data_IF_735970266535
#
_entry.id   IF_735970266535
#
_cell.length_a   1.000
_cell.length_b   1.000
_cell.length_c   1.000
_cell.angle_alpha   90.00
_cell.angle_beta   90.00
_cell.angle_gamma   90.00
#
_symmetry.space_group_name_H-M   'P 1'
#
loop_
_entity.id
_entity.type
_entity.pdbx_description
1 polymer ?
#
# COMPACT_ATOMS: atom_id res chain seq x y z
N UNK A 1 8.16 6.95 -30.44
CA UNK A 1 7.21 6.58 -29.59
C UNK A 1 7.09 7.68 -28.72
N UNK A 2 5.75 8.04 -28.68
CA UNK A 2 5.88 9.50 -27.90
C UNK A 2 5.67 8.90 -26.25
N UNK A 3 6.12 10.07 -25.65
CA UNK A 3 6.23 9.33 -24.18
C UNK A 3 4.93 10.48 -23.91
N UNK A 4 4.07 9.60 -23.54
CA UNK A 4 2.55 9.70 -22.98
C UNK A 4 2.93 10.78 -21.87
N UNK A 5 2.40 11.89 -21.75
CA UNK A 5 1.83 12.80 -20.89
C UNK A 5 1.20 12.07 -19.86
N UNK A 6 1.64 12.16 -18.20
CA UNK A 6 0.64 11.89 -17.13
C UNK A 6 -0.53 12.68 -17.54
N UNK A 7 -1.78 12.26 -17.38
CA UNK A 7 -3.30 12.65 -17.60
C UNK A 7 -3.34 13.79 -16.23
N UNK A 8 -3.58 15.18 -16.94
CA UNK A 8 -3.90 16.35 -15.85
C UNK A 8 -4.78 16.24 -15.44
N UNK A 9 -4.92 17.66 -14.51
CA UNK A 9 -6.42 17.28 -12.70
C UNK A 9 -8.08 17.00 -14.24
N UNK A 10 -7.57 17.50 -14.90
CA UNK A 10 -9.29 17.29 -15.46
C UNK A 10 -9.51 15.62 -16.32
N UNK A 11 -8.30 15.38 -17.11
CA UNK A 11 -8.39 13.88 -17.37
C UNK A 11 -8.84 12.67 -16.26
N UNK A 12 -7.68 13.18 -15.17
CA UNK A 12 -7.90 11.83 -13.79
C UNK A 12 -9.24 11.97 -13.53
N UNK A 13 -9.93 13.70 -13.54
CA UNK A 13 -11.31 12.85 -12.71
C UNK A 13 -12.46 13.00 -14.23
N UNK A 14 -12.13 12.86 -15.09
CA UNK A 14 -12.93 11.53 -16.32
C UNK A 14 -12.50 10.27 -15.85
N UNK A 15 -11.30 9.95 -15.51
CA UNK A 15 -11.24 8.75 -15.55
C UNK A 15 -11.44 8.03 -14.61
N UNK A 16 -11.56 8.85 -13.30
CA UNK A 16 -12.11 8.72 -11.93
C UNK A 16 -13.93 8.51 -12.25
N UNK A 17 -14.36 8.64 -12.67
CA UNK A 17 -15.83 8.86 -13.11
C UNK A 17 -16.05 7.73 -14.38
N UNK A 18 -15.10 7.23 -14.93
CA UNK A 18 -15.34 6.17 -16.18
C UNK A 18 -14.87 5.11 -14.89
N UNK A 19 -14.06 4.87 -14.05
CA UNK A 19 -13.85 4.09 -13.02
C UNK A 19 -15.00 3.77 -12.06
N UNK A 20 -15.45 4.50 -11.86
CA UNK A 20 -16.78 4.97 -10.72
C UNK A 20 -17.89 3.70 -11.45
N UNK A 21 -18.17 4.05 -12.80
CA UNK A 21 -19.17 3.69 -13.56
C UNK A 21 -19.02 2.13 -14.14
N UNK A 22 -17.88 2.06 -14.45
CA UNK A 22 -17.90 0.68 -14.28
C UNK A 22 -17.06 -0.38 -13.20
N UNK A 23 -17.11 -0.10 -11.96
CA UNK A 23 -16.72 -0.79 -10.94
C UNK A 23 -18.02 -2.18 -10.52
N UNK A 24 -19.12 -1.71 -10.76
CA UNK A 24 -19.99 -2.86 -10.24
C UNK A 24 -19.97 -3.57 -11.32
N UNK A 25 -19.95 -3.40 -12.63
CA UNK A 25 -20.18 -4.33 -13.76
C UNK A 25 -18.43 -5.20 -13.51
N UNK A 26 -16.88 -4.24 -12.93
CA UNK A 26 -15.83 -5.45 -12.67
C UNK A 26 -15.92 -6.52 -12.16
N UNK A 27 -16.88 -5.71 -11.17
CA UNK A 27 -16.79 -6.95 -9.21
C UNK A 27 -17.80 -8.04 -10.30
N UNK A 28 -18.61 -7.97 -10.93
CA UNK A 28 -20.17 -9.02 -11.29
C UNK A 28 -19.14 -9.50 -11.96
N UNK A 29 -18.42 -9.26 -12.91
CA UNK A 29 -17.53 -10.21 -13.70
C UNK A 29 -16.38 -10.92 -13.30
N UNK A 30 -15.79 -10.58 -12.70
CA UNK A 30 -14.56 -10.77 -12.16
C UNK A 30 -14.85 -12.06 -11.09
N UNK A 31 -14.70 -13.39 -11.14
CA UNK A 31 -14.95 -14.16 -10.08
C UNK A 31 -13.60 -14.48 -8.48
N UNK A 32 -14.20 -14.16 -8.04
CA UNK A 32 -13.37 -13.97 -6.88
C UNK A 32 -13.41 -12.66 -6.01
N UNK A 33 -14.05 -12.00 -6.88
CA UNK A 33 -14.25 -10.02 -6.66
C UNK A 33 -15.20 -9.83 -5.57
N UNK A 34 -14.98 -8.73 -4.75
CA UNK A 34 -16.31 -8.69 -4.34
C UNK A 34 -16.21 -6.86 -3.38
N UNK A 35 -17.16 -6.53 -3.20
CA UNK A 35 -17.04 -5.07 -2.18
C UNK A 35 -17.27 -5.45 -0.99
N UNK A 36 -16.98 -6.14 -0.14
CA UNK A 36 -16.82 -6.59 1.12
C UNK A 36 -16.09 -6.14 1.57
N UNK A 37 -15.79 -5.52 2.30
CA UNK A 37 -14.65 -4.82 3.34
C UNK A 37 -14.77 -5.40 5.10
N UNK A 38 -13.37 -4.94 5.73
CA UNK A 38 -13.74 -5.48 7.41
C UNK A 38 -12.98 -4.59 7.94
N UNK A 39 -13.87 -3.57 8.16
CA UNK A 39 -12.29 -2.23 9.63
C UNK A 39 -11.79 -3.20 10.80
N UNK A 40 -10.63 -2.97 10.89
CA UNK A 40 -10.35 -3.35 12.15
C UNK A 40 -9.98 -1.84 12.76
N UNK A 41 -10.86 -1.34 13.77
CA UNK A 41 -10.54 -0.20 14.78
C UNK A 41 -9.74 -0.31 15.72
N UNK A 42 -9.05 -1.16 16.16
CA UNK A 42 -7.89 -1.30 16.96
C UNK A 42 -6.85 -2.21 16.84
N UNK A 43 -5.54 -2.29 17.66
CA UNK A 43 -4.00 -2.60 16.58
C UNK A 43 -4.71 -3.98 17.13
N UNK A 44 -4.45 -5.10 16.40
CA UNK A 44 -4.79 -6.58 16.61
C UNK A 44 -3.52 -6.96 16.75
N UNK A 45 -3.68 -7.85 17.86
CA UNK A 45 -2.75 -8.79 19.09
C UNK A 45 -1.67 -8.77 18.47
N UNK A 46 -0.54 -9.24 19.23
CA UNK A 46 0.77 -9.88 18.44
C UNK A 46 0.24 -11.57 17.38
N UNK A 47 0.79 -11.76 16.95
CA UNK A 47 0.66 -12.73 15.99
C UNK A 47 1.72 -14.11 17.15
N UNK A 48 0.89 -15.22 17.60
CA UNK A 48 1.49 -16.13 17.91
C UNK A 48 2.39 -17.01 16.74
N UNK A 49 3.91 -16.81 17.07
CA UNK A 49 5.01 -17.62 15.85
C UNK A 49 4.44 -18.65 15.67
N UNK A 50 4.50 -19.26 14.29
CA UNK A 50 4.42 -20.15 13.96
C UNK A 50 5.27 -21.27 14.38
N UNK A 51 5.45 -21.81 15.80
CA UNK A 51 6.09 -22.85 16.42
C UNK A 51 6.51 -24.38 15.50
N UNK A 52 7.29 -24.50 14.36
CA UNK A 52 7.82 -25.70 13.47
C UNK A 52 8.97 -25.44 12.43
N UNK A 53 9.91 -25.82 12.83
CA UNK A 53 11.58 -25.46 11.57
C UNK A 53 11.83 -24.10 11.17
N UNK A 54 12.96 -24.46 10.72
CA UNK A 54 13.55 -23.15 10.27
C UNK A 54 13.26 -21.71 9.55
N UNK A 55 12.58 -20.81 10.65
CA UNK A 55 11.53 -19.60 10.04
C UNK A 55 12.41 -18.61 8.80
N UNK A 56 12.15 -19.29 7.71
CA UNK A 56 12.68 -17.96 7.10
C UNK A 56 12.20 -16.56 6.91
N UNK A 57 13.11 -15.85 6.59
CA UNK A 57 13.11 -14.18 6.59
C UNK A 57 12.59 -13.99 5.64
N UNK A 58 11.26 -12.66 5.17
CA UNK A 58 11.09 -12.43 4.51
C UNK A 58 11.97 -12.71 2.97
N UNK A 59 11.69 -12.72 1.73
CA UNK A 59 13.02 -11.85 0.65
C UNK A 59 12.45 -10.54 0.71
N UNK A 60 13.58 -9.43 0.69
CA UNK A 60 13.20 -7.89 0.71
C UNK A 60 13.46 -7.38 -0.47
N UNK A 61 12.78 -6.52 -0.87
CA UNK A 61 13.28 -5.26 -2.24
C UNK A 61 13.02 -4.02 -2.32
N UNK A 62 12.93 -3.61 -3.31
CA UNK A 62 13.10 -1.96 -3.53
C UNK A 62 12.64 -1.93 -4.62
N UNK A 63 11.32 -1.16 -5.16
CA UNK A 63 11.42 -1.23 -6.58
C UNK A 63 10.86 0.25 -6.70
N UNK A 64 11.16 1.20 -8.02
CA UNK A 64 10.88 2.06 -8.32
C UNK A 64 9.47 2.23 -8.80
N UNK A 65 8.71 1.38 -8.82
CA UNK A 65 7.56 1.12 -9.56
C UNK A 65 5.89 1.46 -8.55
N UNK A 66 5.00 2.22 -9.30
CA UNK A 66 3.61 2.06 -8.49
C UNK A 66 2.96 0.45 -7.91
N UNK A 67 2.62 0.55 -6.96
CA UNK A 67 1.95 -0.57 -5.98
C UNK A 67 1.25 -1.89 -6.41
N UNK A 68 0.55 -1.44 -7.61
CA UNK A 68 -0.01 -1.93 -8.30
C UNK A 68 0.84 -2.99 -9.45
N UNK A 69 1.68 -2.11 -10.45
CA UNK A 69 2.36 -3.05 -11.01
C UNK A 69 3.59 -3.77 -9.93
N UNK A 70 3.64 -3.12 -9.01
CA UNK A 70 5.07 -4.13 -8.39
C UNK A 70 4.27 -5.77 -7.75
N UNK A 71 2.82 -5.26 -7.34
CA UNK A 71 1.70 -6.55 -6.94
C UNK A 71 1.49 -7.43 -9.11
N UNK A 72 1.43 -6.95 -9.88
CA UNK A 72 1.50 -8.02 -11.04
C UNK A 72 2.01 -8.77 -11.49
N UNK A 73 3.82 -8.00 -11.46
CA UNK A 73 4.64 -8.63 -11.77
C UNK A 73 4.86 -9.80 -10.11
N UNK A 74 4.57 -9.67 -8.93
CA UNK A 74 4.98 -10.97 -8.61
C UNK A 74 3.96 -12.21 -8.89
N UNK A 75 2.67 -11.71 -9.08
CA UNK A 75 1.75 -12.33 -9.51
C UNK A 75 2.28 -13.14 -10.93
N UNK A 76 2.65 -12.76 -11.91
CA UNK A 76 3.08 -13.12 -13.01
C UNK A 76 4.64 -13.57 -13.07
N UNK A 77 5.54 -13.47 -11.94
CA UNK A 77 6.63 -14.47 -11.53
C UNK A 77 6.09 -16.00 -11.18
N UNK A 78 5.36 -15.69 -10.10
CA UNK A 78 4.39 -16.74 -9.67
C UNK A 78 3.58 -17.52 -10.25
N UNK A 79 3.36 -17.47 -11.40
CA UNK A 79 2.01 -18.39 -11.80
C UNK A 79 0.89 -18.07 -11.35
N UNK A 80 0.32 -16.86 -10.70
CA UNK A 80 -0.51 -16.68 -10.04
C UNK A 80 -1.35 -16.99 -8.67
N UNK A 81 0.34 -18.16 -8.45
CA UNK A 81 -0.02 -18.65 -7.05
C UNK A 81 0.03 -17.76 -5.84
N UNK A 82 0.75 -17.14 -5.84
CA UNK A 82 0.89 -15.80 -4.80
C UNK A 82 0.10 -15.23 -4.12
N UNK A 83 -0.88 -15.24 -2.81
CA UNK A 83 -1.37 -14.29 -2.34
C UNK A 83 -0.32 -13.16 -1.69
N UNK A 84 -1.11 -11.99 -2.84
CA UNK A 84 -0.34 -10.89 -2.70
C UNK A 84 -1.81 -9.35 -2.03
N UNK A 85 -0.68 -8.73 -1.27
CA UNK A 85 -1.82 -8.16 -0.49
C UNK A 85 -0.56 -6.52 -0.38
N UNK A 86 -1.86 -5.76 -0.57
CA UNK A 86 -0.99 -4.51 -0.65
C UNK A 86 -1.43 -3.17 -0.17
N UNK A 87 -0.58 -2.38 0.48
CA UNK A 87 -0.69 -1.11 1.09
C UNK A 87 -1.67 0.01 0.37
N UNK A 88 -2.85 0.08 0.57
CA UNK A 88 -3.50 1.47 0.61
C UNK A 88 -2.62 2.92 1.75
N UNK A 89 -2.11 3.55 1.20
CA UNK A 89 -1.72 4.69 2.06
C UNK A 89 -2.51 5.83 2.14
N UNK A 90 -3.76 4.97 2.70
CA UNK A 90 -5.05 5.56 2.92
C UNK A 90 -5.05 7.09 3.88
N UNK A 91 -6.15 8.04 3.15
CA UNK A 91 -6.20 9.09 4.13
C UNK A 91 -6.86 8.66 5.34
N UNK A 92 -6.72 9.05 6.82
CA UNK A 92 -7.58 9.12 7.57
C UNK A 92 -8.93 9.81 7.39
N UNK A 93 -9.42 10.31 6.73
CA UNK A 93 -10.77 11.30 6.71
C UNK A 93 -11.46 11.04 5.86
N UNK A 94 -11.06 10.46 4.13
CA UNK A 94 -12.02 10.37 3.30
C UNK A 94 -11.38 8.82 2.20
N UNK A 95 -12.49 8.35 2.25
CA UNK A 95 -12.16 7.43 1.71
C UNK A 95 -11.93 7.31 0.31
N UNK A 96 -10.56 6.68 -0.27
CA UNK A 96 -9.77 7.06 -1.59
C UNK A 96 -9.22 8.59 -1.92
N UNK A 97 -9.04 9.09 -0.39
CA UNK A 97 -8.47 10.47 -0.54
C UNK A 97 -8.97 11.64 -1.85
N UNK A 98 -8.87 11.92 -2.68
CA UNK A 98 -9.00 13.20 -3.76
C UNK A 98 -9.28 12.51 -5.29
N UNK A 99 -9.70 11.34 -4.63
CA UNK A 99 -9.33 10.47 -6.52
C UNK A 99 -10.35 11.09 -7.23
N UNK A 100 -12.11 11.41 -6.92
CA UNK A 100 -12.94 12.01 -7.78
C UNK A 100 -12.34 13.30 -8.22
N UNK A 101 -11.57 14.42 -7.04
CA UNK A 101 -11.41 15.86 -7.31
C UNK A 101 -9.83 15.78 -8.76
N UNK A 102 -9.70 14.62 -9.12
CA UNK A 102 -8.21 14.41 -9.74
C UNK A 102 -7.06 14.56 -9.05
N UNK A 103 -6.95 14.70 -7.59
CA UNK A 103 -6.11 14.42 -7.16
C UNK A 103 -5.16 12.99 -7.23
N UNK A 104 -3.35 13.09 -6.97
CA UNK A 104 -2.66 12.29 -7.34
C UNK A 104 -1.59 12.21 -6.84
N UNK A 105 -2.37 11.16 -5.64
CA UNK A 105 -1.04 10.25 -4.76
C UNK A 105 -1.35 8.65 -5.02
N UNK A 106 -0.53 7.93 -4.22
CA UNK A 106 -0.57 6.69 -4.09
C UNK A 106 -2.28 6.20 -4.00
N UNK A 107 -2.83 6.41 -2.85
CA UNK A 107 -4.37 6.34 -2.82
C UNK A 107 -5.28 6.52 -4.06
N UNK A 108 -5.41 7.63 -4.80
CA UNK A 108 -5.80 8.23 -5.55
C UNK A 108 -5.36 7.40 -6.78
N UNK A 109 -4.26 6.86 -7.10
CA UNK A 109 -4.15 6.22 -8.38
C UNK A 109 -4.33 4.43 -8.05
N UNK A 110 -4.04 4.48 -6.98
CA UNK A 110 -5.35 2.56 -6.55
C UNK A 110 -6.64 2.75 -6.81
N UNK A 111 -7.20 4.09 -6.67
CA UNK A 111 -8.63 3.94 -6.75
C UNK A 111 -8.73 3.85 -8.10
N UNK A 112 -8.11 4.53 -8.80
CA UNK A 112 -8.18 5.45 -9.91
C UNK A 112 -8.14 3.97 -11.08
N UNK A 113 -7.45 2.76 -10.47
CA UNK A 113 -6.68 1.50 -11.02
C UNK A 113 -8.04 0.12 -10.95
N UNK A 114 -8.60 0.43 -9.78
CA UNK A 114 -9.34 -0.31 -8.97
C UNK A 114 -10.38 -0.14 -8.98
N UNK A 115 -10.99 -1.44 -8.33
CA UNK A 115 -12.55 -1.52 -7.37
C UNK A 115 -12.19 -1.04 -5.69
N UNK A 116 -11.10 -0.53 -5.66
CA UNK A 116 -10.59 -0.32 -4.21
C UNK A 116 -12.01 0.46 -3.59
N UNK A 117 -11.94 1.47 -4.16
CA UNK A 117 -12.93 2.58 -4.10
C UNK A 117 -14.78 2.15 -3.28
N UNK A 118 -14.80 1.42 -4.18
CA UNK A 118 -16.21 0.58 -3.52
C UNK A 118 -16.11 -0.10 -2.13
N UNK A 119 -14.53 -0.84 -1.64
CA UNK A 119 -15.16 -1.30 -0.44
C UNK A 119 -14.78 -0.11 0.55
N UNK A 120 -14.19 0.95 0.74
CA UNK A 120 -13.97 1.65 1.32
C UNK A 120 -14.79 2.53 2.03
N UNK A 121 -16.09 2.05 2.76
CA UNK A 121 -17.20 2.60 3.22
C UNK A 121 -16.86 3.71 4.08
N UNK A 122 -17.93 4.71 3.78
CA UNK A 122 -17.80 5.70 4.64
C UNK A 122 -17.90 5.71 6.29
N UNK A 123 -18.97 5.02 6.64
CA UNK A 123 -18.68 4.39 7.90
C UNK A 123 -17.37 4.53 8.82
N UNK A 124 -16.60 3.55 8.25
CA UNK A 124 -15.03 3.61 8.82
C UNK A 124 -14.39 4.76 9.18
N UNK A 125 -14.68 5.80 8.62
CA UNK A 125 -14.49 7.25 8.63
C UNK A 125 -14.64 8.05 9.56
N UNK A 126 -13.85 8.97 10.42
CA UNK A 126 -12.58 8.71 10.10
C UNK A 126 -11.64 7.77 10.97
N UNK A 127 -10.54 7.11 9.76
CA UNK A 127 -10.13 6.16 10.54
C UNK A 127 -9.14 6.55 12.19
N UNK A 128 -9.75 5.15 13.39
CA UNK A 128 -8.37 5.60 14.18
C UNK A 128 -7.33 5.74 14.05
N UNK A 129 -6.63 5.93 14.60
CA UNK A 129 -5.04 5.94 14.76
C UNK A 129 -4.68 4.84 15.02
N UNK A 130 -4.95 3.46 14.92
CA UNK A 130 -5.21 2.15 14.47
C UNK A 130 -5.51 1.56 13.51
N UNK A 131 -7.01 2.37 13.38
CA UNK A 131 -7.69 1.86 12.28
C UNK A 131 -7.03 1.11 10.77
N UNK A 132 -7.79 0.21 10.50
CA UNK A 132 -7.07 -0.41 8.82
C UNK A 132 -8.42 -0.76 8.54
N UNK A 133 -8.96 -1.06 7.50
CA UNK A 133 -9.67 -1.43 6.54
C UNK A 133 -9.10 -2.23 5.51
N UNK A 134 -9.58 -3.80 5.73
CA UNK A 134 -9.18 -4.85 4.96
C UNK A 134 -10.35 -4.69 3.46
N UNK A 135 -9.87 -5.13 2.53
CA UNK A 135 -10.17 -4.83 1.37
C UNK A 135 -9.83 -6.81 0.69
N UNK A 136 -10.42 -8.17 0.49
CA UNK A 136 -10.16 -9.00 0.64
C UNK A 136 -9.77 -9.34 -0.98
N UNK A 137 -10.65 -8.99 -1.78
CA UNK A 137 -10.95 -8.88 -3.47
C UNK A 137 -11.20 -8.07 -4.35
N UNK A 138 -9.79 -6.84 -4.46
CA UNK A 138 -9.83 -5.83 -4.98
C UNK A 138 -9.70 -6.06 -6.27
N UNK A 139 -9.95 -5.87 -7.66
CA UNK A 139 -10.16 -5.91 -9.15
C UNK A 139 -9.18 -4.88 -9.71
N UNK A 140 -7.76 -4.92 -10.12
CA UNK A 140 -7.11 -4.19 -10.54
C UNK A 140 -7.13 -4.60 -12.26
N UNK A 141 -8.18 -3.17 -12.91
CA UNK A 141 -8.61 -3.36 -14.27
C UNK A 141 -8.31 -1.89 -15.11
N UNK A 142 -7.09 -1.65 -14.97
CA UNK A 142 -6.25 -0.52 -15.45
C UNK A 142 -5.08 0.18 -15.32
N UNK A 143 -4.48 0.30 -16.47
CA UNK A 143 -2.99 0.47 -16.76
C UNK A 143 -2.51 1.52 -15.47
N UNK A 144 -1.23 1.55 -15.40
CA UNK A 144 -0.20 2.51 -14.78
C UNK A 144 -1.32 3.87 -14.90
N UNK A 145 -1.35 4.89 -13.78
CA UNK A 145 -1.45 6.24 -14.41
C UNK A 145 -0.55 7.17 -15.12
N UNK A 146 0.27 7.14 -15.17
CA UNK A 146 1.50 7.26 -16.07
C UNK A 146 1.34 6.46 -18.03
N UNK A 147 0.41 5.58 -17.97
CA UNK A 147 0.53 4.89 -19.25
C UNK A 147 -1.07 5.17 -19.56
N UNK A 148 -1.79 6.53 -19.46
CA UNK A 148 -2.53 6.69 -19.56
C UNK A 148 -4.26 6.10 -18.73
N UNK A 149 -3.62 5.18 -17.95
CA UNK A 149 -4.77 4.24 -17.23
C UNK A 149 -5.89 3.38 -18.14
N UNK A 150 -5.01 3.15 -19.01
CA UNK A 150 -6.18 2.29 -19.99
C UNK A 150 -6.74 0.96 -19.21
N UNK A 151 -7.93 0.70 -20.27
CA UNK A 151 -8.75 -0.44 -19.63
C UNK A 151 -8.08 -1.39 -19.40
N UNK A 152 -7.35 -2.61 -19.01
CA UNK A 152 -7.47 -4.13 -19.44
C UNK A 152 -8.26 -4.71 -19.78
N UNK A 153 -7.55 -5.93 -20.17
CA UNK A 153 -8.82 -6.86 -21.32
C UNK A 153 -8.65 -7.93 -20.07
N UNK A 154 -9.93 -8.91 -20.03
CA UNK A 154 -10.33 -9.42 -19.46
C UNK A 154 -9.02 -10.82 -18.35
N UNK A 155 -8.02 -11.22 -19.75
CA UNK A 155 -6.52 -11.56 -19.24
C UNK A 155 -5.37 -10.56 -18.41
N UNK A 156 -5.71 -9.58 -18.62
CA UNK A 156 -5.14 -8.56 -18.07
C UNK A 156 -4.98 -8.31 -16.78
N UNK A 157 -6.46 -8.27 -16.48
CA UNK A 157 -7.06 -7.99 -14.75
C UNK A 157 -6.80 -9.14 -13.68
N UNK A 158 -6.20 -8.42 -12.71
CA UNK A 158 -5.88 -9.59 -11.71
C UNK A 158 -6.87 -9.31 -9.97
N UNK A 159 -6.61 -10.05 -9.09
CA UNK A 159 -7.05 -10.01 -7.93
C UNK A 159 -6.15 -9.42 -6.59
N UNK A 160 -6.27 -8.65 -5.75
CA UNK A 160 -5.51 -8.69 -4.94
C UNK A 160 -5.94 -8.62 -3.92
N UNK A 161 -5.67 -8.55 -2.58
CA UNK A 161 -6.12 -8.07 -1.18
C UNK A 161 -5.45 -6.70 -0.68
N UNK A 162 -6.19 -5.72 -0.09
CA UNK A 162 -5.71 -4.62 -0.22
C UNK A 162 -5.64 -4.10 1.03
N UNK A 163 -4.69 -4.10 2.01
CA UNK A 163 -5.02 -3.05 3.53
C UNK A 163 -4.73 -1.71 3.10
N UNK A 164 -6.13 -1.10 4.33
CA UNK A 164 -5.98 0.84 3.71
C UNK A 164 -5.48 1.20 5.36
N UNK A 165 -4.67 2.11 5.47
CA UNK A 165 -4.26 2.52 6.83
C UNK A 165 -3.69 3.80 6.53
N UNK A 166 -4.25 4.94 7.57
CA UNK A 166 -3.45 6.48 7.34
C UNK A 166 -2.32 6.44 8.13
N UNK A 167 -0.91 6.89 7.29
CA UNK A 167 0.42 7.59 8.44
C UNK A 167 -0.08 8.48 8.92
N UNK A 168 0.82 8.69 9.92
CA UNK A 168 0.61 10.37 10.68
C UNK A 168 0.91 11.91 9.73
N UNK A 169 -0.53 12.23 10.24
CA UNK A 169 -0.46 13.18 8.97
C UNK A 169 0.64 14.78 9.72
N UNK A 170 1.76 15.43 8.59
CA UNK A 170 2.20 16.22 9.05
C UNK A 170 2.72 16.19 10.58
N UNK A 171 3.73 15.06 11.05
CA UNK A 171 4.00 15.08 12.26
C UNK A 171 4.90 16.14 12.76
N UNK A 172 5.29 16.48 13.95
CA UNK A 172 6.46 17.66 14.11
C UNK A 172 7.49 17.00 13.91
N UNK A 173 8.86 17.52 13.23
CA UNK A 173 9.72 16.99 13.10
C UNK A 173 11.42 17.49 13.81
N UNK A 174 12.30 16.95 14.02
CA UNK A 174 13.28 17.78 14.43
C UNK A 174 13.84 19.31 13.57
N UNK A 175 14.31 20.18 14.05
CA UNK A 175 15.19 20.91 13.30
C UNK A 175 15.72 20.86 11.63
N UNK A 176 16.14 19.70 11.82
CA UNK A 176 17.14 19.38 10.29
C UNK A 176 15.86 18.96 9.46
N UNK A 177 14.67 18.59 10.13
CA UNK A 177 13.49 17.71 9.45
C UNK A 177 13.95 16.18 9.32
N UNK A 178 14.83 15.47 9.90
CA UNK A 178 15.34 13.92 9.43
C UNK A 178 14.74 13.65 10.13
N UNK A 179 14.05 13.35 11.54
CA UNK A 179 13.27 12.77 12.69
C UNK A 179 12.26 13.22 13.16
N UNK A 180 11.25 12.25 13.52
CA UNK A 180 9.99 12.61 14.52
C UNK A 180 10.92 13.99 15.89
N UNK A 181 10.59 14.92 16.05
CA UNK A 181 10.48 15.50 17.50
C UNK A 181 9.96 14.94 18.07
N UNK A 182 8.60 13.87 18.01
CA UNK A 182 8.19 13.04 19.72
C UNK A 182 8.03 11.95 19.62
N UNK A 183 8.67 11.02 20.39
CA UNK A 183 8.99 10.12 20.61
C UNK A 183 8.07 8.90 20.46
N UNK A 184 6.61 9.60 20.67
CA UNK A 184 5.32 9.13 20.91
C UNK A 184 4.66 8.44 19.20
N UNK A 185 4.94 9.58 18.38
CA UNK A 185 5.11 9.47 16.81
C UNK A 185 5.76 8.49 16.03
N UNK A 186 6.76 8.30 16.87
CA UNK A 186 8.23 7.31 16.33
C UNK A 186 7.21 5.66 16.53
N UNK A 187 6.13 5.35 18.05
CA UNK A 187 5.71 4.71 18.74
C UNK A 187 4.30 4.08 17.82
N UNK A 188 3.78 5.39 17.66
CA UNK A 188 2.74 5.16 16.32
C UNK A 188 2.79 5.02 15.26
N UNK A 189 3.59 5.23 14.84
CA UNK A 189 4.09 4.80 13.47
C UNK A 189 4.13 3.35 13.56
N UNK A 190 5.32 2.84 14.57
CA UNK A 190 5.42 1.68 14.57
C UNK A 190 4.26 0.42 14.51
N UNK A 191 3.59 1.47 15.65
CA UNK A 191 2.11 0.32 15.67
C UNK A 191 1.31 0.09 14.29
N UNK A 192 1.28 1.23 13.92
CA UNK A 192 0.78 1.46 12.51
C UNK A 192 1.49 0.49 11.00
N UNK A 193 2.74 0.21 11.79
CA UNK A 193 3.54 -0.81 10.06
C UNK A 193 2.99 -2.13 10.80
N UNK A 194 3.35 -2.42 12.44
CA UNK A 194 2.63 -3.55 13.00
C UNK A 194 1.01 -4.04 12.74
N UNK A 195 0.10 -3.53 12.56
CA UNK A 195 -1.23 -2.68 12.41
C UNK A 195 -1.37 -3.57 10.87
N UNK A 196 -0.40 -2.88 9.74
CA UNK A 196 -0.49 -3.58 8.28
C UNK A 196 0.20 -4.95 8.17
N UNK A 197 0.98 -4.86 8.86
CA UNK A 197 1.64 -6.19 8.60
C UNK A 197 0.36 -7.72 9.53
N UNK A 198 0.00 -7.60 10.43
CA UNK A 198 -1.14 -8.26 11.48
C UNK A 198 -2.53 -8.68 10.25
N UNK A 199 -3.05 -7.61 9.90
CA UNK A 199 -4.23 -7.56 9.07
C UNK A 199 -3.58 -8.11 7.64
N UNK A 200 -2.42 -8.55 6.99
CA UNK A 200 -2.30 -8.85 6.16
C UNK A 200 -2.22 -10.74 6.43
N UNK A 201 -1.31 -10.67 7.23
CA UNK A 201 -1.02 -11.75 7.98
C UNK A 201 -2.52 -13.12 8.60
N UNK A 202 -3.50 -11.78 9.21
CA UNK A 202 -4.49 -13.09 9.55
C UNK A 202 -5.33 -13.30 8.23
N UNK A 203 -5.00 -13.08 6.90
CA UNK A 203 -5.65 -13.00 5.98
C UNK A 203 -4.99 -13.67 4.75
N UNK A 204 -4.12 -14.55 5.43
CA UNK A 204 -2.79 -15.30 4.88
C UNK A 204 -2.60 -14.78 3.63
N UNK A 205 -1.96 -13.49 3.07
CA UNK A 205 -1.35 -12.99 2.57
C UNK A 205 0.27 -13.60 2.62
N UNK A 206 1.13 -13.73 2.17
CA UNK A 206 2.67 -14.04 1.95
C UNK A 206 3.51 -13.48 1.32
N UNK A 207 2.62 -12.92 0.06
CA UNK A 207 3.13 -11.50 -0.56
C UNK A 207 2.70 -10.19 -0.12
N UNK A 208 3.70 -9.17 0.56
CA UNK A 208 3.12 -8.16 0.50
C UNK A 208 4.06 -6.83 -0.81
N UNK A 209 2.66 -5.96 -1.24
CA UNK A 209 3.26 -4.36 -1.64
C UNK A 209 3.03 -3.56 -0.58
N UNK A 210 4.16 -2.96 -0.31
CA UNK A 210 4.32 -1.58 0.70
C UNK A 210 4.56 -0.42 -0.17
N UNK A 211 5.41 0.73 0.57
CA UNK A 211 5.69 1.96 -0.14
C UNK A 211 6.28 3.00 1.01
N UNK A 212 6.33 4.12 0.62
CA UNK A 212 7.09 4.98 1.70
C UNK A 212 5.57 6.23 1.92
N UNK A 213 4.86 4.93 2.99
CA UNK A 213 4.09 5.38 3.51
C UNK A 213 4.18 6.68 4.61
N UNK A 214 3.68 7.55 4.16
CA UNK A 214 3.39 8.98 4.20
C UNK A 214 4.23 10.01 4.04
N UNK A 215 5.38 9.53 3.39
CA UNK A 215 6.51 10.49 2.90
C UNK A 215 6.24 11.59 2.08
N UNK A 216 5.11 11.49 1.54
CA UNK A 216 4.60 12.57 0.83
C UNK A 216 3.60 13.44 1.29
N UNK A 217 2.51 13.86 0.84
CA UNK A 217 1.49 14.72 1.31
C UNK A 217 1.15 14.83 2.61
N UNK A 218 1.58 14.13 3.15
CA UNK A 218 1.43 13.86 4.90
C UNK A 218 3.13 14.31 5.71
N UNK A 219 3.69 14.36 4.65
CA UNK A 219 5.15 15.05 5.38
C UNK A 219 5.92 13.63 6.30
N UNK A 220 6.16 13.04 6.39
CA UNK A 220 6.59 11.74 6.88
C UNK A 220 8.04 11.99 6.40
N UNK A 221 8.92 11.96 7.60
CA UNK A 221 10.79 11.87 7.65
C UNK A 221 11.19 10.35 6.81
N UNK A 222 11.14 10.22 5.75
CA UNK A 222 11.60 9.05 4.76
C UNK A 222 12.67 8.43 5.14
N UNK A 223 13.59 8.58 5.48
CA UNK A 223 14.71 8.05 6.43
C UNK A 223 14.23 7.34 7.68
N UNK A 224 13.14 8.32 8.63
CA UNK A 224 13.03 7.29 9.69
C UNK A 224 11.94 6.52 9.69
N UNK A 225 10.89 6.92 8.83
CA UNK A 225 10.49 5.93 8.01
C UNK A 225 10.79 4.53 7.88
N UNK A 226 11.69 4.39 6.89
CA UNK A 226 12.58 3.32 6.39
C UNK A 226 13.27 2.55 7.30
N UNK A 227 13.54 3.64 8.30
CA UNK A 227 14.39 3.18 9.71
C UNK A 227 13.54 2.35 10.49
N UNK A 228 12.38 2.58 10.50
CA UNK A 228 11.17 2.01 11.60
C UNK A 228 10.67 0.71 11.14
N UNK A 229 10.18 0.74 9.50
CA UNK A 229 10.17 -0.51 8.96
C UNK A 229 10.97 -1.75 8.73
N UNK A 230 12.70 -1.39 8.79
CA UNK A 230 13.70 -2.34 9.20
C UNK A 230 13.64 -2.38 10.22
N UNK A 231 13.63 -1.86 11.47
CA UNK A 231 13.34 -2.41 12.86
C UNK A 231 11.88 -3.62 13.11
N UNK A 232 10.65 -3.03 12.37
CA UNK A 232 9.72 -3.26 12.81
C UNK A 232 9.62 -4.68 12.00
N UNK A 233 10.50 -4.97 10.57
CA UNK A 233 10.71 -5.89 9.98
C UNK A 233 12.00 -7.17 10.57
N UNK A 234 12.38 -6.58 11.72
CA UNK A 234 13.25 -7.73 12.55
C UNK A 234 12.57 -8.38 14.05
N UNK A 235 11.43 -7.68 13.96
CA UNK A 235 10.45 -8.65 14.86
C UNK A 235 10.31 -9.99 15.01
N UNK A 236 10.02 -10.94 15.91
CA UNK A 236 10.07 -12.41 15.39
C UNK A 236 8.71 -12.94 15.11
N UNK A 237 7.42 -11.89 15.59
CA UNK A 237 6.17 -11.72 14.61
C UNK A 237 5.88 -11.99 13.23
N UNK A 238 7.31 -11.81 12.59
CA UNK A 238 6.84 -11.74 11.32
C UNK A 238 7.95 -13.34 10.71
N UNK A 239 8.01 -14.05 10.95
CA UNK A 239 9.04 -15.23 10.99
C UNK A 239 8.43 -16.23 10.85
N UNK A 240 7.86 -16.78 9.03
CA UNK A 240 7.84 -17.82 8.08
C UNK A 240 6.21 -16.88 7.85
N UNK A 241 5.95 -16.03 7.73
CA UNK A 241 4.66 -15.38 7.72
C UNK A 241 4.88 -14.96 6.76
N UNK A 242 5.39 -14.27 5.58
CA UNK A 242 5.66 -13.48 4.82
C UNK A 242 7.08 -13.95 3.72
N UNK A 243 6.53 -14.43 2.66
CA UNK A 243 7.79 -15.43 1.59
C UNK A 243 8.47 -13.95 1.07
N UNK A 244 7.75 -12.91 0.76
CA UNK A 244 8.70 -11.42 -0.16
C UNK A 244 7.54 -10.25 0.64
N UNK A 245 8.80 -9.22 0.20
CA UNK A 245 8.27 -7.98 1.20
C UNK A 245 8.68 -7.10 -0.09
N UNK A 246 7.66 -6.47 -1.09
CA UNK A 246 8.41 -5.51 -2.05
C UNK A 246 8.20 -4.17 -1.43
N UNK A 247 8.80 -2.90 -1.21
CA UNK A 247 8.97 -1.99 -1.35
C UNK A 247 8.53 -0.70 -2.88
N UNK A 248 7.11 -0.73 -3.04
CA UNK A 248 6.99 -0.42 -3.88
C UNK A 248 7.08 1.54 -3.99
N UNK A 249 7.82 2.20 -4.40
CA UNK A 249 8.32 3.71 -3.91
C UNK A 249 8.40 4.49 -5.34
N UNK A 250 7.00 4.79 -5.37
CA UNK A 250 7.71 5.30 -7.10
C UNK A 250 8.02 7.39 -6.63
N UNK A 251 8.95 7.28 -7.39
CA UNK A 251 9.26 8.53 -6.98
C UNK A 251 9.45 9.62 -7.91
N UNK A 252 8.14 10.67 -8.45
CA UNK A 252 7.97 10.96 -9.77
C UNK A 252 8.12 12.43 -9.47
N UNK A 253 8.50 12.59 -8.09
CA UNK A 253 9.02 14.45 -7.72
C UNK A 253 10.37 14.41 -7.49
N UNK A 254 11.23 13.77 -7.77
CA UNK A 254 12.77 13.57 -7.13
C UNK A 254 12.76 13.95 -6.12
N UNK A 255 11.81 13.16 -4.61
CA UNK A 255 11.96 13.46 -3.24
C UNK A 255 13.26 12.77 -2.71
N UNK A 256 13.43 11.74 -3.29
CA UNK A 256 15.12 10.77 -2.72
C UNK A 256 14.34 9.52 -2.37
N UNK A 257 13.31 9.53 -2.24
CA UNK A 257 12.17 8.32 -1.96
C UNK A 257 12.67 6.87 -1.64
N UNK A 258 12.42 6.87 -2.83
CA UNK A 258 13.26 5.61 -3.51
C UNK A 258 14.56 5.63 -3.09
N UNK A 259 15.36 5.64 -3.39
CA UNK A 259 16.92 5.71 -3.09
C UNK A 259 17.20 6.07 -1.36
N UNK A 260 16.50 6.30 -0.25
CA UNK A 260 16.39 6.36 0.76
C UNK A 260 16.11 5.26 1.27
N UNK A 261 14.75 4.73 0.78
CA UNK A 261 14.06 2.94 1.04
C UNK A 261 15.17 1.97 0.64
N UNK A 262 15.89 2.02 -0.52
CA UNK A 262 16.69 1.36 -1.11
C UNK A 262 17.61 0.96 -0.05
N UNK A 263 18.75 2.29 0.50
CA UNK A 263 20.09 2.21 1.07
C UNK A 263 19.20 2.13 2.03
N UNK A 264 18.23 2.42 3.18
CA UNK A 264 18.33 1.84 4.51
C UNK A 264 17.73 0.47 4.85
N UNK A 265 16.92 0.16 4.39
CA UNK A 265 16.24 -1.54 3.65
C UNK A 265 17.09 -2.23 3.60
N UNK A 266 17.74 -2.49 2.40
CA UNK A 266 18.80 -3.01 2.29
C UNK A 266 20.16 -3.18 2.37
N UNK A 267 20.34 -1.66 3.05
CA UNK A 267 21.89 -1.82 4.00
C UNK A 267 22.14 -3.56 4.61
N UNK A 268 23.41 -3.88 5.35
CA UNK A 268 23.62 -4.90 6.08
C UNK A 268 23.69 -4.31 7.33
N UNK A 269 22.97 -4.81 8.32
CA UNK A 269 23.03 -4.37 9.43
C UNK A 269 24.31 -4.80 10.52
N UNK A 270 24.58 -3.16 10.36
CA UNK A 270 25.81 -2.59 11.37
C UNK A 270 26.66 -3.88 11.77
N UNK A 271 27.74 -4.65 11.82
CA UNK A 271 28.44 -5.29 12.60
C UNK A 271 28.95 -4.41 13.90
#
# INVERSE_FOLDING_TARGET
>A
MSILKPPNNAQRQRLAAETLSLTEYVIKATTGASQASRAHPHLLPPIKGISNSATQKPTLSVTSQDSFTAAQDILQRTGGRARVGVLNMASERTPGGGWLNGALAQEEALCLRSTLAATLDRKYYPLPVYGAVWSPAVVVFRDEVANGCRLYRDEEKFVVGVVSLAALRRPVLTADGRHFANPNDMLVLKNKMRQVFRVLAENGISHCVLGAMGCGAFRNPPYEVARIYKEVLQEAEWDGVFEEIVFAVLDTKGESNYTIFKNVLLSRNGR
#
